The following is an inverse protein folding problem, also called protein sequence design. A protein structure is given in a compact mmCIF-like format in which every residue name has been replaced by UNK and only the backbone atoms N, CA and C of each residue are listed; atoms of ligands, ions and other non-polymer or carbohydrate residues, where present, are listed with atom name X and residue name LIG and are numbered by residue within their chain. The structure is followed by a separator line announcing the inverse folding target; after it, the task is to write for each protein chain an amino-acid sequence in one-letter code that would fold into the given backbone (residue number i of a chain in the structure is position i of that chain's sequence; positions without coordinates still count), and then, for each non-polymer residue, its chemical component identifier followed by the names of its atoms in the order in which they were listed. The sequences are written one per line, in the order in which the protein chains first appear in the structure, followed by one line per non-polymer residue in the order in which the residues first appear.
data_IF_002392175289
#
_entry.id   IF_002392175289
#
_cell.length_a   1.000
_cell.length_b   1.000
_cell.length_c   1.000
_cell.angle_alpha   90.00
_cell.angle_beta   90.00
_cell.angle_gamma   90.00
#
_symmetry.space_group_name_H-M   'P 1'
#
loop_
_entity.id
_entity.type
_entity.pdbx_description
1 polymer ?
#
# COMPACT_ATOMS: atom_id res chain seq x y z
N UNK A 1 19.39 11.47 -13.31
CA UNK A 1 18.88 11.92 -12.16
C UNK A 1 18.26 10.97 -11.54
N UNK A 2 18.70 10.83 -9.99
CA UNK A 2 17.70 10.17 -9.20
C UNK A 2 16.37 10.79 -9.05
N UNK A 3 15.35 10.19 -9.19
CA UNK A 3 14.33 10.83 -9.40
C UNK A 3 13.77 11.49 -7.80
N UNK A 4 13.74 12.51 -7.65
CA UNK A 4 13.46 12.99 -6.29
C UNK A 4 11.61 12.39 -5.83
N UNK A 5 11.66 11.37 -5.11
CA UNK A 5 10.44 11.48 -4.56
C UNK A 5 9.65 12.68 -3.41
N UNK A 6 8.51 12.53 -3.58
CA UNK A 6 8.01 13.58 -3.06
C UNK A 6 8.09 13.08 -1.78
N UNK A 7 7.73 13.74 -0.47
CA UNK A 7 8.14 13.00 0.68
C UNK A 7 7.18 13.71 2.04
N UNK A 8 6.46 13.19 2.99
CA UNK A 8 6.02 13.88 4.01
C UNK A 8 6.32 12.72 4.82
N UNK A 9 7.29 13.81 5.60
CA UNK A 9 8.17 13.61 6.95
C UNK A 9 7.55 14.04 8.26
N UNK A 10 7.46 13.18 9.12
CA UNK A 10 7.10 13.47 10.89
C UNK A 10 7.42 12.57 11.74
N UNK A 11 7.93 13.28 13.05
CA UNK A 11 8.39 12.75 14.11
C UNK A 11 9.97 12.66 14.21
N UNK A 12 10.36 11.89 14.82
CA UNK A 12 12.15 11.95 15.30
C UNK A 12 12.00 10.21 15.67
N UNK A 13 13.26 10.03 16.06
CA UNK A 13 13.51 8.48 16.03
C UNK A 13 14.35 7.49 14.96
N UNK A 14 14.67 6.32 15.06
CA UNK A 14 14.57 5.45 13.72
C UNK A 14 13.63 5.27 12.96
N UNK A 15 14.14 6.06 11.89
CA UNK A 15 13.43 5.90 10.27
C UNK A 15 12.47 4.80 10.19
N UNK A 16 10.93 5.43 9.40
CA UNK A 16 10.71 4.79 9.27
C UNK A 16 9.57 5.07 7.66
N UNK A 17 10.08 4.28 6.57
CA UNK A 17 9.45 3.90 5.07
C UNK A 17 8.61 3.77 4.92
N UNK A 18 7.15 4.50 4.61
CA UNK A 18 5.68 4.19 4.31
C UNK A 18 5.83 4.69 2.74
N UNK A 19 4.96 3.39 2.44
CA UNK A 19 5.09 3.28 0.98
C UNK A 19 3.34 3.04 0.18
N UNK A 20 2.64 3.88 -0.22
CA UNK A 20 1.38 3.93 -0.26
C UNK A 20 0.69 2.80 -1.83
N UNK A 21 -0.53 2.29 -1.57
CA UNK A 21 -0.94 1.95 -2.70
C UNK A 21 -1.27 2.13 -4.11
N UNK A 22 -2.04 1.57 -4.72
CA UNK A 22 -2.78 2.11 -5.94
C UNK A 22 -3.63 2.92 -6.33
N UNK A 23 -2.56 4.28 -7.07
CA UNK A 23 -4.16 5.55 -6.83
C UNK A 23 -3.82 6.62 -6.00
N UNK A 24 -3.19 5.99 -4.57
CA UNK A 24 -3.18 6.57 -3.60
C UNK A 24 -1.87 7.36 -3.53
N UNK A 25 -1.67 8.15 -2.24
CA UNK A 25 -0.90 8.63 -2.03
C UNK A 25 0.11 8.80 -0.75
N UNK A 26 1.05 9.15 0.02
CA UNK A 26 1.59 9.35 1.61
C UNK A 26 0.37 10.29 2.71
N UNK A 27 -0.44 10.84 1.58
CA UNK A 27 -1.60 10.93 2.40
C UNK A 27 -2.48 9.96 2.73
N UNK A 28 -2.55 8.63 2.44
CA UNK A 28 -3.22 7.69 3.36
C UNK A 28 -2.63 7.16 4.67
N UNK A 29 -1.70 7.50 4.75
CA UNK A 29 -0.69 7.05 5.96
C UNK A 29 -1.42 7.79 7.15
N UNK A 30 -2.14 9.28 6.86
CA UNK A 30 -2.54 9.95 8.02
C UNK A 30 -3.48 9.72 9.35
N UNK A 31 -4.44 8.24 8.89
CA UNK A 31 -4.74 8.32 10.25
C UNK A 31 -3.69 7.75 11.35
N UNK A 32 -2.71 7.14 10.74
CA UNK A 32 -1.44 6.43 11.69
C UNK A 32 -0.21 7.27 12.37
N UNK A 33 -0.26 8.45 11.73
CA UNK A 33 0.99 9.61 11.50
C UNK A 33 1.24 9.74 13.19
N UNK A 34 0.35 9.91 13.84
CA UNK A 34 0.34 10.48 15.38
C UNK A 34 0.74 9.33 16.35
N UNK A 35 0.21 8.07 15.85
CA UNK A 35 0.81 7.39 16.60
C UNK A 35 2.32 6.76 16.45
N UNK A 36 2.94 6.46 15.22
CA UNK A 36 3.89 6.43 14.51
C UNK A 36 4.93 7.48 14.77
N UNK A 37 4.59 8.49 14.54
CA UNK A 37 5.53 9.72 15.05
C UNK A 37 6.09 9.76 16.23
N UNK A 38 5.27 9.48 16.98
CA UNK A 38 5.71 9.12 18.37
C UNK A 38 6.66 8.66 18.86
N UNK A 39 7.41 7.78 17.91
CA UNK A 39 8.22 6.45 18.35
C UNK A 39 9.73 6.47 17.04
N UNK A 40 9.08 7.13 15.90
CA UNK A 40 9.62 6.63 14.50
C UNK A 40 9.76 8.11 13.95
N UNK A 41 10.97 8.15 13.07
CA UNK A 41 10.91 8.93 12.25
C UNK A 41 10.07 9.13 10.80
N UNK A 42 9.19 9.40 10.84
CA UNK A 42 8.13 8.45 9.90
C UNK A 42 8.62 9.47 8.64
N UNK A 43 8.86 8.67 7.51
CA UNK A 43 8.77 8.96 6.26
C UNK A 43 7.86 8.26 5.26
N UNK A 44 6.79 8.79 4.92
CA UNK A 44 5.74 8.60 3.88
C UNK A 44 6.25 9.19 2.25
N UNK A 45 6.52 8.67 1.16
CA UNK A 45 6.29 8.84 0.25
C UNK A 45 5.27 8.73 -0.98
N UNK A 46 5.11 9.39 -2.11
CA UNK A 46 4.67 9.61 -3.12
C UNK A 46 5.56 8.72 -4.55
N UNK A 47 4.68 7.78 -4.75
CA UNK A 47 5.11 6.88 -5.74
C UNK A 47 5.25 7.51 -7.33
N UNK A 48 6.27 7.33 -8.39
CA UNK A 48 6.34 8.21 -9.34
C UNK A 48 5.00 7.83 -10.24
N UNK A 49 4.78 8.95 -10.72
CA UNK A 49 3.16 9.37 -11.22
C UNK A 49 1.98 9.50 -10.19
N UNK A 50 2.31 9.18 -8.93
CA UNK A 50 1.13 9.25 -7.65
C UNK A 50 1.65 10.49 -6.84
N UNK A 51 0.18 11.06 -6.37
CA UNK A 51 0.47 12.08 -5.63
C UNK A 51 1.34 13.57 -5.99
N UNK A 52 2.17 14.03 -5.37
CA UNK A 52 3.12 14.81 -6.08
C UNK A 52 4.44 14.66 -6.69
N UNK A 53 4.91 13.56 -6.89
CA UNK A 53 5.91 12.68 -7.67
C UNK A 53 5.79 12.94 -8.95
N UNK A 54 6.96 13.34 -9.84
CA UNK A 54 7.08 13.64 -11.13
C UNK A 54 6.72 11.74 -11.66
N UNK A 55 6.42 11.50 -12.87
CA UNK A 55 6.40 10.04 -13.36
C UNK A 55 7.64 9.52 -13.88
N UNK A 56 7.82 8.18 -14.24
CA UNK A 56 9.31 7.44 -14.61
C UNK A 56 8.93 8.04 -15.93
N UNK A 57 10.54 8.28 -16.40
CA UNK A 57 10.98 8.26 -17.96
C UNK A 57 10.79 7.28 -18.47
N UNK A 58 10.27 5.96 -17.82
CA UNK A 58 9.98 4.74 -18.72
C UNK A 58 9.39 4.01 -18.06
N UNK A 59 9.08 2.60 -18.30
CA UNK A 59 7.99 2.21 -18.31
C UNK A 59 7.64 1.79 -16.55
N UNK A 60 6.01 2.06 -16.51
CA UNK A 60 5.80 1.84 -14.92
C UNK A 60 5.15 0.51 -14.50
N UNK A 61 6.32 -0.16 -14.12
CA UNK A 61 5.98 -1.89 -13.43
C UNK A 61 6.60 -1.53 -11.95
N UNK A 62 5.88 -2.92 -11.24
CA UNK A 62 6.58 -3.29 -9.69
C UNK A 62 8.05 -2.91 -9.60
N UNK A 63 8.66 -3.74 -10.73
CA UNK A 63 10.05 -3.72 -10.82
C UNK A 63 10.54 -1.97 -10.81
N UNK A 64 10.51 -1.38 -11.99
CA UNK A 64 10.84 -0.05 -11.81
C UNK A 64 10.23 0.62 -10.80
N UNK A 65 9.08 1.09 -10.29
CA UNK A 65 8.68 1.22 -8.94
C UNK A 65 9.51 0.89 -8.07
N UNK A 66 9.77 -0.12 -7.70
CA UNK A 66 10.61 -0.68 -6.66
C UNK A 66 12.33 0.07 -6.58
N UNK A 67 12.57 -0.31 -7.80
CA UNK A 67 13.85 0.42 -8.50
C UNK A 67 13.86 2.05 -7.97
N UNK A 68 12.76 2.93 -8.00
CA UNK A 68 13.14 4.00 -7.62
C UNK A 68 12.49 4.08 -6.48
N UNK A 69 12.08 3.62 -5.76
CA UNK A 69 12.31 3.44 -3.98
C UNK A 69 13.76 3.30 -3.99
N UNK A 70 14.36 2.03 -3.92
CA UNK A 70 15.91 1.30 -3.64
C UNK A 70 16.40 2.86 -3.76
N UNK A 71 16.56 3.46 -4.82
CA UNK A 71 17.65 4.57 -5.47
C UNK A 71 16.79 5.72 -4.43
N UNK A 72 15.44 6.24 -4.06
CA UNK A 72 15.29 7.14 -2.96
C UNK A 72 15.88 6.45 -1.18
N UNK A 73 16.21 5.48 -1.38
CA UNK A 73 16.70 4.90 0.00
C UNK A 73 18.03 5.33 -0.08
N UNK A 74 18.95 4.82 -1.33
CA UNK A 74 20.37 5.22 -1.08
C UNK A 74 20.66 6.80 -1.29
N UNK A 75 20.09 7.40 -1.89
CA UNK A 75 20.31 8.64 -2.20
C UNK A 75 19.84 9.57 -0.83
N UNK A 76 19.13 8.83 0.04
CA UNK A 76 18.42 9.72 1.26
C UNK A 76 19.75 9.22 2.51
N UNK A 77 20.42 8.37 2.21
CA UNK A 77 21.67 7.49 3.32
C UNK A 77 20.36 6.64 4.34
N UNK A 78 19.09 6.01 3.90
CA UNK A 78 18.08 4.95 4.54
C UNK A 78 19.01 3.81 4.32
N UNK A 79 20.34 3.21 4.24
CA UNK A 79 20.28 2.06 4.56
C UNK A 79 19.67 1.23 5.69
N UNK A 80 18.96 0.20 5.73
CA UNK A 80 18.29 -0.42 6.84
C UNK A 80 17.12 0.17 7.12
N UNK A 81 16.89 0.99 6.27
CA UNK A 81 15.27 1.37 7.31
C UNK A 81 14.27 0.44 7.32
N UNK A 82 13.64 0.53 8.02
CA UNK A 82 12.42 -0.05 8.12
C UNK A 82 11.52 0.14 7.36
N UNK A 83 10.51 -0.76 6.82
CA UNK A 83 9.19 -0.58 5.68
C UNK A 83 8.16 -1.14 6.15
N UNK A 84 7.24 -0.31 6.03
CA UNK A 84 5.76 -0.59 5.59
C UNK A 84 5.46 -0.06 4.50
N UNK A 85 4.22 -1.00 4.18
CA UNK A 85 3.76 -1.12 2.44
C UNK A 85 2.12 -1.41 2.96
N UNK A 86 1.01 -0.95 1.86
CA UNK A 86 -0.57 -0.87 1.65
C UNK A 86 -0.27 -1.62 0.62
N UNK A 87 -1.07 -2.67 0.12
CA UNK A 87 -1.41 -3.22 -1.21
C UNK A 87 -0.73 -3.15 -2.14
N UNK A 88 -0.29 -2.72 -3.18
CA UNK A 88 0.94 -2.47 -4.22
C UNK A 88 2.00 -2.09 -3.20
N UNK A 89 2.04 -0.96 -2.40
CA UNK A 89 3.21 -0.48 -1.69
C UNK A 89 3.36 -1.99 -0.86
N UNK A 90 2.99 -2.80 -0.56
CA UNK A 90 3.20 -3.64 0.58
C UNK A 90 3.89 -4.77 -0.13
N UNK A 91 3.59 -5.24 -1.52
CA UNK A 91 4.03 -5.70 -2.72
C UNK A 91 5.62 -5.42 -2.73
N UNK A 92 5.37 -3.95 -2.59
CA UNK A 92 6.59 -3.31 -2.88
C UNK A 92 7.65 -3.18 -1.68
N UNK A 93 7.20 -3.11 -0.88
CA UNK A 93 8.38 -3.84 0.86
C UNK A 93 8.50 -5.15 0.67
N UNK A 94 8.02 -6.28 0.53
CA UNK A 94 8.24 -7.31 0.01
C UNK A 94 8.99 -7.72 -1.31
N UNK A 95 9.29 -7.02 -1.99
CA UNK A 95 10.20 -6.81 -2.66
C UNK A 95 11.40 -6.52 -2.45
N UNK A 96 11.28 -5.21 -1.88
CA UNK A 96 12.78 -4.98 -1.31
C UNK A 96 13.30 -5.69 -0.27
N UNK A 97 12.54 -6.07 0.63
CA UNK A 97 13.04 -7.46 1.27
C UNK A 97 13.45 -8.62 0.75
N UNK A 98 12.82 -9.43 -0.66
CA UNK A 98 13.49 -9.74 -0.78
C UNK A 98 14.97 -9.61 -1.87
N UNK A 99 15.02 -8.48 -2.33
CA UNK A 99 16.33 -7.90 -2.73
C UNK A 99 17.49 -7.84 -1.94
N UNK A 100 17.10 -7.81 -0.56
CA UNK A 100 17.95 -7.59 0.58
C UNK A 100 18.17 -5.89 1.30
N UNK A 101 17.04 -5.27 0.67
CA UNK A 101 17.22 -3.99 0.80
C UNK A 101 16.08 -3.91 1.67
N UNK A 102 16.76 -2.66 2.97
CA UNK A 102 16.14 -1.99 3.70
C UNK A 102 16.32 -3.06 5.36
N UNK A 103 15.36 -2.75 6.04
CA UNK A 103 15.19 -3.63 7.90
C UNK A 103 14.09 -4.48 7.54
N UNK A 104 13.54 -3.95 8.72
CA UNK A 104 12.35 -4.93 8.96
C UNK A 104 10.97 -4.48 8.06
N UNK A 105 10.62 -5.45 8.02
CA UNK A 105 9.32 -4.88 6.54
C UNK A 105 7.86 -5.22 7.17
N UNK A 106 6.63 -4.56 7.12
CA UNK A 106 5.62 -4.70 7.39
C UNK A 106 4.98 -4.63 5.82
N UNK A 107 4.24 -5.67 5.57
CA UNK A 107 3.82 -5.80 4.86
C UNK A 107 1.71 -5.42 4.68
N UNK A 108 0.50 -4.44 4.65
CA UNK A 108 -0.94 -4.65 4.51
C UNK A 108 -1.53 -4.93 3.73
N UNK A 109 -2.20 -6.09 3.23
CA UNK A 109 -2.72 -6.45 2.03
C UNK A 109 -1.91 -6.91 1.07
N UNK A 110 -1.50 -7.43 0.74
CA UNK A 110 -0.48 -7.11 -0.25
C UNK A 110 -0.35 -8.22 -1.57
N UNK A 111 -0.47 -7.29 -2.67
CA UNK A 111 -0.54 -7.80 -3.95
C UNK A 111 -0.06 -9.06 -4.29
N UNK A 112 -0.34 -9.21 -5.30
CA UNK A 112 0.46 -10.26 -6.06
C UNK A 112 0.99 -11.92 -5.72
N UNK A 113 -0.14 -12.12 -4.82
CA UNK A 113 -0.34 -13.83 -4.42
C UNK A 113 -2.01 -14.51 -4.85
N UNK A 114 -2.17 -13.89 -5.86
CA UNK A 114 -3.42 -14.51 -6.68
C UNK A 114 -3.53 -15.57 -7.99
N UNK A 115 -4.59 -16.56 -7.35
CA UNK A 115 -4.60 -17.25 -8.53
C UNK A 115 -4.64 -17.03 -9.98
N UNK A 116 -4.74 -17.25 -11.14
CA UNK A 116 -6.07 -16.98 -12.21
C UNK A 116 -7.02 -15.84 -11.95
N UNK A 117 -7.65 -17.28 -11.30
CA UNK A 117 -9.42 -16.46 -11.24
C UNK A 117 -9.13 -15.40 -10.32
N UNK A 118 -8.72 -15.69 -8.82
CA UNK A 118 -8.35 -14.40 -8.10
C UNK A 118 -8.18 -13.10 -8.96
N UNK A 119 -6.86 -13.32 -9.64
CA UNK A 119 -6.48 -12.03 -10.56
C UNK A 119 -7.58 -11.61 -11.63
N UNK A 120 -8.43 -12.16 -12.56
CA UNK A 120 -8.98 -11.58 -13.36
C UNK A 120 -10.52 -11.25 -12.42
N UNK A 121 -10.46 -11.59 -11.23
CA UNK A 121 -11.42 -11.10 -10.49
C UNK A 121 -10.99 -9.67 -10.07
N UNK A 122 -9.95 -9.74 -9.54
CA UNK A 122 -9.05 -8.06 -9.57
C UNK A 122 -8.75 -6.90 -10.49
N UNK A 123 -8.63 -7.84 -11.77
CA UNK A 123 -8.32 -7.16 -12.85
C UNK A 123 -10.03 -5.89 -13.23
N UNK A 124 -11.02 -7.19 -13.22
CA UNK A 124 -12.37 -6.60 -13.89
C UNK A 124 -13.18 -5.65 -12.92
N UNK A 125 -12.72 -6.17 -11.55
CA UNK A 125 -13.29 -5.45 -10.63
C UNK A 125 -12.84 -3.60 -10.30
N UNK A 126 -11.58 -3.64 -10.18
CA UNK A 126 -10.73 -2.80 -10.09
C UNK A 126 -10.79 -1.89 -11.19
N UNK A 127 -10.54 -2.09 -12.56
CA UNK A 127 -10.91 -1.78 -13.64
C UNK A 127 -12.04 -0.92 -13.74
N UNK A 128 -13.26 -1.90 -13.52
CA UNK A 128 -14.35 -0.97 -13.31
C UNK A 128 -14.76 0.11 -12.14
N UNK A 129 -13.97 -0.20 -10.80
CA UNK A 129 -13.99 1.11 -10.16
C UNK A 129 -12.96 2.29 -10.39
N UNK A 130 -11.93 2.27 -11.45
CA UNK A 130 -11.12 2.98 -11.64
C UNK A 130 -11.66 3.64 -13.20
N UNK A 131 -12.70 2.95 -13.88
CA UNK A 131 -13.60 3.89 -14.34
C UNK A 131 -14.55 4.86 -14.51
N UNK A 132 -15.36 3.89 -13.30
CA UNK A 132 -16.31 4.63 -12.27
C UNK A 132 -16.32 6.24 -12.01
N UNK A 133 -15.24 5.91 -10.57
CA UNK A 133 -14.43 6.99 -10.10
C UNK A 133 -14.37 8.35 -11.16
N UNK A 134 -13.41 7.94 -12.38
CA UNK A 134 -13.62 9.34 -13.31
C UNK A 134 -14.51 9.89 -13.74
N UNK A 135 -15.63 8.67 -13.74
CA UNK A 135 -16.72 9.78 -14.55
C UNK A 135 -17.58 10.04 -13.49
N UNK A 136 -17.63 9.83 -12.02
CA UNK A 136 -18.11 10.34 -10.94
C UNK A 136 -17.17 11.51 -9.94
N UNK A 137 -16.18 12.15 -10.42
CA UNK A 137 -15.47 13.02 -9.93
C UNK A 137 -16.05 14.12 -9.67
N UNK A 138 -17.29 14.97 -10.35
CA UNK A 138 -17.50 16.12 -9.72
C UNK A 138 -18.58 16.03 -8.78
N UNK A 139 -18.96 14.34 -8.38
CA UNK A 139 -20.23 14.07 -7.28
C UNK A 139 -19.75 13.41 -6.01
N UNK A 140 -18.11 13.53 -6.32
CA UNK A 140 -17.54 13.07 -5.23
C UNK A 140 -17.34 13.37 -4.23
N UNK A 141 -17.63 15.35 -3.90
CA UNK A 141 -18.01 15.80 -2.65
C UNK A 141 -19.38 15.86 -2.24
N UNK A 142 -20.22 15.37 -2.80
CA UNK A 142 -21.58 15.19 -2.25
C UNK A 142 -21.92 13.75 -2.12
N UNK A 143 -20.81 12.50 -2.39
CA UNK A 143 -21.49 11.43 -2.28
C UNK A 143 -20.30 10.72 -1.14
N UNK A 144 -19.43 11.64 -0.97
CA UNK A 144 -18.23 11.45 0.03
C UNK A 144 -19.03 11.98 2.00
N UNK A 145 -20.16 12.83 1.69
CA UNK A 145 -20.01 13.47 2.82
C UNK A 145 -21.18 12.72 3.37
N UNK A 146 -21.75 12.05 2.42
CA UNK A 146 -23.01 10.44 3.03
C UNK A 146 -22.46 9.53 3.09
N UNK A 147 -22.57 8.87 4.87
CA UNK A 147 -22.24 7.41 4.70
C UNK A 147 -22.90 6.20 4.05
N UNK A 148 -23.87 6.33 3.20
CA UNK A 148 -24.63 5.71 2.25
C UNK A 148 -23.74 5.55 0.91
N UNK A 149 -23.46 6.74 0.61
CA UNK A 149 -22.10 7.16 -0.41
C UNK A 149 -21.45 6.37 -0.41
N UNK A 150 -20.91 7.12 0.63
CA UNK A 150 -19.44 6.14 1.23
C UNK A 150 -19.39 4.61 1.02
N UNK A 151 -20.13 4.17 1.89
CA UNK A 151 -20.50 2.45 1.28
C UNK A 151 -20.63 2.30 0.51
N UNK A 152 -21.58 2.84 -0.87
CA UNK A 152 -21.62 2.38 -1.57
C UNK A 152 -20.21 2.77 -3.07
N UNK A 153 -19.32 3.62 -2.31
CA UNK A 153 -18.38 3.74 -3.39
C UNK A 153 -16.96 2.97 -2.63
N UNK A 154 -16.87 2.41 -1.54
CA UNK A 154 -15.86 1.65 -0.80
C UNK A 154 -16.21 -0.01 -0.54
N UNK A 155 -17.27 -0.12 -0.26
CA UNK A 155 -17.55 -1.64 0.16
C UNK A 155 -16.90 -2.69 -0.77
N UNK A 156 -15.81 -3.06 -1.49
CA UNK A 156 -15.07 -3.40 -1.70
C UNK A 156 -13.94 -3.27 -1.22
N UNK A 157 -13.23 -1.84 -0.42
CA UNK A 157 -12.37 -2.16 0.19
C UNK A 157 -12.44 -1.81 1.95
N UNK A 158 -13.17 -1.65 2.27
CA UNK A 158 -13.44 -1.17 3.74
C UNK A 158 -14.34 -1.89 4.15
N UNK A 159 -14.36 -2.39 5.73
CA UNK A 159 -15.36 -3.71 6.09
C UNK A 159 -16.17 -2.58 6.60
N UNK A 160 -16.18 -1.37 6.80
CA UNK A 160 -16.72 0.22 7.60
C UNK A 160 -16.80 0.87 7.30
N UNK A 161 -16.74 1.38 5.81
CA UNK A 161 -16.99 2.72 4.64
C UNK A 161 -17.89 3.83 5.53
N UNK A 162 -18.93 3.15 5.86
CA UNK A 162 -19.68 4.79 6.29
C UNK A 162 -19.58 5.49 7.60
N UNK A 163 -18.48 5.03 8.70
CA UNK A 163 -17.46 5.12 9.37
C UNK A 163 -16.26 6.19 9.12
N UNK A 164 -15.65 5.83 7.76
CA UNK A 164 -14.39 6.54 7.42
C UNK A 164 -14.70 8.24 7.12
N UNK A 165 -13.73 9.05 7.84
CA UNK A 165 -13.54 10.05 7.54
C UNK A 165 -13.96 10.74 6.26
N UNK A 166 -15.10 11.61 5.66
CA UNK A 166 -15.20 12.24 4.54
C UNK A 166 -13.92 13.16 3.54
N UNK A 167 -13.11 13.23 4.27
CA UNK A 167 -11.77 14.35 3.96
C UNK A 167 -11.01 12.98 3.02
N UNK A 168 -10.84 12.13 4.27
CA UNK A 168 -9.85 11.04 3.47
C UNK A 168 -10.26 10.60 2.24
N UNK A 169 -11.67 9.77 2.30
CA UNK A 169 -12.37 9.34 1.03
C UNK A 169 -12.08 9.87 -0.13
N UNK A 170 -12.57 11.53 0.13
CA UNK A 170 -12.68 12.09 -0.88
C UNK A 170 -11.52 12.31 -1.79
N UNK A 171 -10.35 12.25 -0.68
CA UNK A 171 -8.94 12.91 -1.33
C UNK A 171 -8.54 11.23 -1.83
N UNK A 172 -8.50 10.44 -1.39
CA UNK A 172 -8.25 8.89 -1.95
C UNK A 172 -9.04 8.80 -3.06
N UNK A 173 -10.38 8.69 -3.30
CA UNK A 173 -11.13 8.93 -4.46
C UNK A 173 -10.61 9.90 -5.68
N UNK A 174 -9.92 11.11 -5.37
CA UNK A 174 -9.49 12.20 -6.37
C UNK A 174 -8.35 11.76 -6.71
N UNK A 175 -7.27 11.08 -5.71
CA UNK A 175 -6.29 10.70 -5.93
C UNK A 175 -6.21 9.78 -6.85
N UNK A 176 -6.77 8.44 -7.76
CA UNK A 176 -6.89 7.52 -8.65
C UNK A 176 -7.22 8.26 -10.18
N UNK A 177 -7.72 9.66 -10.10
CA UNK A 177 -7.91 10.99 -11.39
C UNK A 177 -6.72 11.29 -11.07
N UNK A 178 -6.04 11.87 -10.70
CA UNK A 178 -5.13 12.71 -10.41
C UNK A 178 -3.84 11.92 -11.06
N UNK A 179 -3.52 10.80 -10.24
CA UNK A 179 -1.97 9.86 -10.62
C UNK A 179 -1.92 9.75 -11.82
N UNK A 180 -0.99 10.28 -12.73
CA UNK A 180 -0.66 9.95 -14.14
C UNK A 180 -0.22 8.24 -14.04
N UNK A 181 0.43 7.43 -13.51
CA UNK A 181 1.04 6.65 -13.51
C UNK A 181 -0.09 5.25 -13.23
N UNK A 182 -1.62 5.94 -13.00
CA UNK A 182 -2.25 4.44 -12.18
C UNK A 182 -2.90 3.53 -12.85
N UNK A 183 -2.84 4.02 -14.60
CA UNK A 183 -3.05 2.73 -15.79
C UNK A 183 -2.01 1.69 -15.73
N UNK A 184 -1.03 2.42 -15.87
CA UNK A 184 0.05 1.29 -15.95
C UNK A 184 0.68 0.44 -14.88
N UNK A 185 0.51 0.97 -13.62
CA UNK A 185 0.43 0.82 -12.65
C UNK A 185 -0.40 -0.49 -12.26
N UNK A 186 -1.32 -0.46 -12.51
CA UNK A 186 -2.78 -1.10 -12.55
C UNK A 186 -2.25 -1.96 -13.84
N UNK A 187 -2.27 -1.84 -15.07
CA UNK A 187 -1.64 -3.20 -16.02
C UNK A 187 -0.63 -4.22 -15.32
N UNK A 188 0.59 -3.29 -14.95
CA UNK A 188 1.46 -3.87 -14.28
C UNK A 188 1.42 -4.94 -13.03
N UNK A 189 0.34 -4.90 -12.52
CA UNK A 189 -0.45 -5.58 -11.58
C UNK A 189 -0.99 -6.84 -12.21
N UNK A 190 -2.05 -6.48 -13.01
CA UNK A 190 -2.65 -7.66 -14.33
C UNK A 190 -1.57 -7.99 -14.76
N UNK A 191 -0.98 -7.79 -15.81
CA UNK A 191 -0.67 -8.52 -16.35
C UNK A 191 1.25 -8.86 -16.20
N UNK A 192 1.67 -7.65 -15.05
CA UNK A 192 2.95 -8.10 -14.73
C UNK A 192 3.47 -9.44 -14.05
N UNK A 193 4.42 -9.95 -13.60
CA UNK A 193 4.88 -11.04 -12.44
C UNK A 193 4.18 -11.29 -11.77
N UNK A 194 3.94 -12.50 -10.89
CA UNK A 194 3.43 -12.79 -9.50
C UNK A 194 4.61 -12.24 -8.62
N UNK A 195 4.23 -11.86 -7.05
CA UNK A 195 5.32 -11.81 -6.33
C UNK A 195 5.99 -12.97 -6.25
N UNK A 196 7.59 -12.70 -6.15
CA UNK A 196 8.45 -13.83 -5.77
C UNK A 196 8.42 -13.81 -4.31
N UNK A 197 9.28 -15.09 -3.65
CA UNK A 197 9.39 -15.48 -2.36
C UNK A 197 10.67 -14.80 -1.84
N UNK A 198 10.74 -15.05 -0.70
CA UNK A 198 12.33 -14.95 0.10
C UNK A 198 12.94 -16.25 0.22
N UNK A 199 14.10 -17.17 0.20
CA UNK A 199 14.38 -18.06 0.92
C UNK A 199 14.16 -17.53 2.60
N UNK A 200 14.10 -19.30 3.32
CA UNK A 200 13.97 -18.50 4.93
C UNK A 200 16.00 -18.15 5.15
N UNK A 201 15.76 -16.67 5.92
CA UNK A 201 17.32 -16.24 6.42
C UNK A 201 17.58 -15.53 4.89
N UNK A 202 16.83 -14.95 4.21
CA UNK A 202 17.43 -14.36 3.05
C UNK A 202 16.88 -13.37 2.97
N UNK A 203 15.74 -12.40 4.26
CA UNK A 203 15.47 -10.92 4.07
C UNK A 203 16.57 -10.20 5.41
N UNK A 204 16.61 -9.16 4.79
CA UNK A 204 17.58 -8.48 5.92
C UNK A 204 17.19 -8.39 7.08
N UNK A 205 15.80 -8.33 7.55
CA UNK A 205 15.22 -8.31 8.87
C UNK A 205 13.80 -9.13 8.80
N UNK A 206 12.75 -8.83 10.15
CA UNK A 206 11.86 -9.33 10.30
C UNK A 206 10.58 -8.90 8.89
N UNK A 207 10.12 -9.72 8.56
CA UNK A 207 8.75 -10.16 7.74
C UNK A 207 7.56 -9.78 8.61
N UNK A 208 6.73 -9.13 8.71
CA UNK A 208 5.18 -9.05 9.13
C UNK A 208 4.59 -8.93 8.16
N UNK A 209 3.23 -9.57 7.59
CA UNK A 209 1.93 -9.96 6.33
C UNK A 209 1.23 -9.34 7.56
N UNK A 210 0.05 -8.16 7.49
CA UNK A 210 -1.26 -8.02 8.26
C UNK A 210 -2.22 -7.97 6.87
N UNK A 211 -3.10 -8.73 7.43
CA UNK A 211 -4.04 -9.02 6.70
C UNK A 211 -5.43 -9.00 7.26
N UNK A 212 -6.95 -8.07 6.27
CA UNK A 212 -7.92 -7.59 6.83
C UNK A 212 -8.76 -9.39 6.30
N UNK A 213 -9.67 -9.90 7.07
CA UNK A 213 -10.37 -11.20 7.35
C UNK A 213 -11.43 -10.81 6.13
N UNK A 214 -11.70 -9.72 6.14
CA UNK A 214 -12.68 -9.01 5.04
C UNK A 214 -12.61 -8.57 3.97
N UNK A 215 -11.29 -8.50 3.50
CA UNK A 215 -10.45 -8.17 2.38
C UNK A 215 -11.17 -9.06 1.07
N UNK A 216 -11.91 -7.79 0.52
CA UNK A 216 -12.41 -8.18 -0.43
C UNK A 216 -11.67 -7.86 -2.45
N UNK A 217 -10.42 -7.50 -1.95
CA UNK A 217 -9.60 -6.79 -3.50
C UNK A 217 -8.27 -7.94 -3.17
N UNK A 218 -7.38 -8.28 -2.09
CA UNK A 218 -6.39 -9.44 -2.18
C UNK A 218 -7.55 -10.15 -1.07
N UNK A 219 -8.17 -10.93 -1.88
CA UNK A 219 -8.54 -12.02 -0.51
C UNK A 219 -7.86 -13.08 0.41
N UNK A 220 -8.58 -13.17 1.01
CA UNK A 220 -7.62 -13.68 2.56
C UNK A 220 -6.92 -15.26 2.41
N UNK A 221 -7.31 -15.99 1.45
CA UNK A 221 -7.20 -16.99 0.83
C UNK A 221 -5.64 -16.81 0.30
N UNK A 222 -5.09 -15.52 0.33
CA UNK A 222 -3.99 -15.55 -0.91
C UNK A 222 -3.08 -15.71 0.64
N UNK A 223 -2.58 -15.04 1.69
CA UNK A 223 -2.17 -15.18 2.92
C UNK A 223 -1.55 -16.42 3.20
N UNK A 224 -1.92 -17.49 2.97
CA UNK A 224 -1.45 -18.91 2.93
C UNK A 224 -0.45 -18.95 1.68
N UNK A 225 -0.43 -18.54 0.37
CA UNK A 225 0.45 -18.35 -0.75
C UNK A 225 1.71 -17.28 0.08
N UNK A 226 0.85 -16.59 0.23
CA UNK A 226 2.75 -15.21 0.67
C UNK A 226 2.89 -16.00 1.72
N UNK A 227 2.78 -16.79 2.86
CA UNK A 227 3.29 -17.32 3.83
C UNK A 227 4.83 -18.26 3.14
N UNK A 228 3.78 -19.30 2.49
CA UNK A 228 4.54 -20.09 1.09
C UNK A 228 5.73 -19.56 0.94
N UNK A 229 5.35 -18.05 0.47
CA UNK A 229 6.50 -17.60 -0.51
C UNK A 229 7.56 -16.84 0.45
N UNK A 230 7.21 -16.51 1.42
CA UNK A 230 8.06 -16.20 2.75
C UNK A 230 7.83 -16.86 3.70
N UNK A 231 8.51 -17.96 4.02
CA UNK A 231 8.40 -18.66 5.34
C UNK A 231 8.60 -18.52 6.48
N UNK A 232 9.56 -16.92 6.64
CA UNK A 232 10.10 -16.45 8.20
C UNK A 232 9.05 -15.88 8.49
N UNK A 233 8.01 -15.60 7.45
CA UNK A 233 7.12 -14.28 7.89
C UNK A 233 6.08 -14.71 8.76
N UNK A 234 5.84 -13.86 9.28
CA UNK A 234 4.42 -13.79 10.64
C UNK A 234 3.81 -13.05 9.87
N UNK A 235 2.24 -13.95 9.89
CA UNK A 235 0.91 -13.57 9.21
C UNK A 235 -0.21 -13.03 10.60
N UNK A 236 -0.55 -11.73 10.69
CA UNK A 236 -1.34 -11.33 11.36
C UNK A 236 -2.44 -11.29 10.54
N UNK A 237 -3.41 -11.55 11.74
CA UNK A 237 -5.09 -11.25 11.02
C UNK A 237 -5.98 -9.94 11.67
N UNK A 238 -6.20 -9.29 10.81
CA UNK A 238 -7.28 -7.81 11.05
C UNK A 238 -8.73 -8.22 11.15
N UNK A 239 -9.12 -8.74 12.21
CA UNK A 239 -10.94 -8.76 12.48
C UNK A 239 -11.60 -7.47 12.20
N UNK A 240 -12.66 -7.74 11.76
CA UNK A 240 -13.66 -6.48 11.32
C UNK A 240 -12.53 -5.59 10.44
N UNK A 241 -11.89 -6.07 9.09
CA UNK A 241 -11.10 -5.20 8.24
C UNK A 241 -10.80 -5.15 6.81
N UNK A 242 -11.36 -4.54 5.91
CA UNK A 242 -11.40 -5.07 4.61
C UNK A 242 -9.55 -4.48 3.96
N UNK A 243 -9.49 -3.93 2.98
CA UNK A 243 -8.24 -4.02 2.27
C UNK A 243 -7.25 -3.26 2.86
N UNK A 244 -7.54 -2.04 3.83
CA UNK A 244 -7.33 -1.37 4.26
C UNK A 244 -6.89 -0.98 5.89
N UNK A 245 -6.58 -1.87 6.62
CA UNK A 245 -5.93 -1.98 7.98
C UNK A 245 -5.61 -0.44 8.41
N UNK A 246 -5.26 0.21 7.61
CA UNK A 246 -4.65 1.77 8.25
C UNK A 246 -5.59 2.83 8.50
N UNK A 247 -7.01 2.30 7.24
CA UNK A 247 -8.41 3.18 7.64
C UNK A 247 -9.42 2.18 8.21
N UNK A 248 -9.43 0.76 8.45
CA UNK A 248 -10.57 0.20 8.92
C UNK A 248 -9.86 0.12 10.89
N UNK A 249 -8.89 -0.13 10.94
CA UNK A 249 -8.50 -0.12 12.47
C UNK A 249 -6.86 0.19 12.43
N UNK A 250 -6.89 1.93 12.47
CA UNK A 250 -5.87 2.53 12.26
C UNK A 250 -4.87 1.57 13.69
N UNK A 251 -5.52 1.97 14.92
CA UNK A 251 -4.45 1.99 16.02
C UNK A 251 -3.87 0.67 15.90
N UNK A 252 -4.32 -0.40 15.43
CA UNK A 252 -3.76 -1.95 15.17
C UNK A 252 -3.14 -1.87 14.11
N UNK A 253 -3.47 -1.14 13.27
CA UNK A 253 -1.91 -1.52 12.19
C UNK A 253 -1.51 -0.58 12.38
N UNK A 254 -1.27 0.78 13.22
CA UNK A 254 -0.02 1.19 13.90
C UNK A 254 0.94 0.77 15.15
N UNK A 255 0.26 -0.17 15.89
CA UNK A 255 0.85 -0.77 16.63
C UNK A 255 1.36 -1.92 16.13
N UNK A 256 1.16 -2.84 15.15
CA UNK A 256 1.50 -4.05 14.55
C UNK A 256 2.96 -3.29 13.71
N UNK A 257 2.49 -2.14 12.86
CA UNK A 257 3.87 -1.61 12.02
C UNK A 257 4.96 -1.36 13.19
N UNK A 258 4.60 -0.73 14.63
CA UNK A 258 5.85 -0.72 15.34
C UNK A 258 6.49 -1.35 15.99
N UNK A 259 5.44 -2.89 16.22
CA UNK A 259 5.85 -3.88 16.74
C UNK A 259 6.70 -4.62 15.91
N UNK A 260 6.49 -4.50 14.65
CA UNK A 260 7.18 -4.97 13.12
C UNK A 260 8.68 -4.81 12.69
N UNK A 261 8.67 -3.32 13.21
CA UNK A 261 9.78 -2.56 12.78
C UNK A 261 10.61 -2.03 13.85
N UNK A 262 10.56 -3.20 14.87
CA UNK A 262 11.49 -2.41 16.47
C UNK A 262 12.46 -3.04 16.43
#
# INVERSE_FOLDING_TARGET
MASSLFTLTRGSGPPLLLIHGLGSSSATWAPLLDRLSAERSVVAVDLPGFGKSAPLDGPVTIATLTDAVEEFIDAQGLAGVDTAGSSMGARMVLELARRGVGGSTVALDPGGFWTPGQLRFFAVTIGASLKLIRKIQPALPTLTKNPVGRTALLAQFSAHPWALPAPLVLAELRGFEAAVSVDEAFDALVHGPLQAGAPVGSTPGKVTIGWGRQDRITLPSQAKLAAQRFPDATVHWFDKCGHFPHWDQPEQAADLILAGTG
#
